data_IF_460693654718
#
_entry.id   IF_460693654718
#
_cell.length_a   1.000
_cell.length_b   1.000
_cell.length_c   1.000
_cell.angle_alpha   90.00
_cell.angle_beta   90.00
_cell.angle_gamma   90.00
#
_symmetry.space_group_name_H-M   'P 1'
#
loop_
_entity.id
_entity.type
_entity.pdbx_description
1 polymer ?
#
# COMPACT_ATOMS: atom_id res chain seq x y z
N UNK A 1 5.52 2.74 0.37
CA UNK A 1 5.52 4.04 1.17
C UNK A 1 5.25 5.13 0.99
N UNK A 2 4.31 5.53 -0.14
CA UNK A 2 3.33 6.25 -0.25
C UNK A 2 2.19 6.18 0.90
N UNK A 3 2.92 5.32 1.68
CA UNK A 3 2.05 5.83 3.22
C UNK A 3 2.54 6.84 4.04
N UNK A 4 3.27 7.40 4.20
CA UNK A 4 3.54 8.35 4.60
C UNK A 4 3.07 10.00 4.25
N UNK A 5 2.60 10.09 3.18
CA UNK A 5 2.29 10.58 2.56
C UNK A 5 0.51 10.72 2.67
N UNK A 6 -0.14 9.52 2.80
CA UNK A 6 -1.89 9.30 2.95
C UNK A 6 -2.12 9.48 4.86
N UNK A 7 -0.87 10.41 5.21
CA UNK A 7 -1.02 10.13 7.12
C UNK A 7 -2.03 11.92 7.48
N UNK A 8 -1.85 12.56 6.20
CA UNK A 8 -2.37 13.66 5.95
C UNK A 8 -4.23 13.51 5.25
N UNK A 9 -4.63 12.37 5.49
CA UNK A 9 -6.02 11.69 4.93
C UNK A 9 -6.72 11.45 5.94
N UNK A 10 -5.96 11.21 7.31
CA UNK A 10 -6.78 11.06 8.11
C UNK A 10 -7.03 9.09 8.54
N UNK A 11 -6.86 8.82 9.63
CA UNK A 11 -7.45 6.72 9.92
C UNK A 11 -8.40 7.01 8.99
N UNK A 12 -9.99 7.60 8.85
CA UNK A 12 -11.01 7.34 8.50
C UNK A 12 -11.18 6.25 7.20
N UNK A 13 -9.71 6.93 6.07
CA UNK A 13 -9.83 6.18 4.97
C UNK A 13 -9.26 4.79 4.83
N UNK A 14 -7.91 4.59 5.47
CA UNK A 14 -7.66 3.48 5.92
C UNK A 14 -8.61 2.18 6.25
N UNK A 15 -9.50 1.56 5.72
CA UNK A 15 -10.09 0.72 5.99
C UNK A 15 -9.49 -0.71 5.89
N UNK A 16 -8.73 -0.74 4.77
CA UNK A 16 -8.49 -2.14 4.21
C UNK A 16 -6.90 -1.97 3.25
N UNK A 17 -6.21 -2.80 3.24
CA UNK A 17 -5.22 -3.00 2.67
C UNK A 17 -5.11 -4.32 1.68
N UNK A 18 -4.50 -3.42 0.34
CA UNK A 18 -4.61 -4.53 -1.06
C UNK A 18 -3.56 -4.81 -0.55
N UNK A 19 -2.86 -6.63 -1.15
CA UNK A 19 -1.51 -6.75 -1.34
C UNK A 19 -1.54 -7.64 -2.03
N UNK A 20 -0.91 -6.97 -3.48
CA UNK A 20 -1.12 -7.64 -4.63
C UNK A 20 0.75 -8.26 -4.96
N UNK A 21 0.44 -9.37 -6.17
CA UNK A 21 1.71 -9.96 -6.67
C UNK A 21 1.96 -11.38 -5.83
N UNK A 22 3.50 -11.73 -6.23
CA UNK A 22 3.93 -12.62 -6.03
C UNK A 22 4.72 -12.47 -4.77
N UNK A 23 5.06 -11.74 -4.24
CA UNK A 23 5.97 -11.58 -2.94
C UNK A 23 4.76 -11.72 -1.81
N UNK A 24 3.62 -11.16 -2.22
CA UNK A 24 2.56 -11.26 -0.75
C UNK A 24 1.82 -12.62 -0.64
N UNK A 25 2.30 -13.84 -1.25
CA UNK A 25 1.73 -14.79 -0.88
C UNK A 25 2.94 -16.02 -0.10
N UNK A 26 3.72 -15.11 0.02
CA UNK A 26 4.92 -15.96 0.78
C UNK A 26 5.72 -14.75 2.39
N UNK A 27 4.77 -13.33 2.22
CA UNK A 27 5.05 -12.76 3.11
C UNK A 27 4.11 -12.95 4.31
N UNK A 28 4.95 -12.95 6.09
CA UNK A 28 4.25 -12.94 6.92
C UNK A 28 3.77 -11.88 7.43
N UNK A 29 2.66 -11.55 7.64
CA UNK A 29 2.18 -10.17 7.75
C UNK A 29 2.64 -9.43 9.02
N UNK A 30 2.61 -10.15 9.91
CA UNK A 30 3.17 -9.69 11.00
C UNK A 30 4.87 -9.50 11.47
N UNK A 31 5.40 -10.21 10.57
CA UNK A 31 6.93 -9.56 10.68
C UNK A 31 6.72 -8.53 9.54
N UNK A 32 6.39 -8.35 8.68
CA UNK A 32 6.27 -6.95 7.87
C UNK A 32 5.82 -6.02 8.61
N UNK A 33 4.96 -5.94 8.93
CA UNK A 33 4.82 -4.81 10.29
C UNK A 33 5.54 -4.70 11.07
N UNK A 34 6.38 -5.47 11.61
CA UNK A 34 7.25 -5.02 12.73
C UNK A 34 8.44 -5.07 11.75
N UNK A 35 8.34 -4.87 10.72
CA UNK A 35 9.96 -4.33 10.11
C UNK A 35 9.29 -2.66 9.16
N UNK A 36 8.53 -3.03 9.70
CA UNK A 36 7.72 -0.97 9.42
C UNK A 36 7.76 -1.24 7.18
N UNK A 37 7.30 -1.86 6.77
CA UNK A 37 7.06 -2.72 5.40
C UNK A 37 5.59 -2.12 5.08
N UNK A 38 4.65 -2.92 6.17
CA UNK A 38 3.73 -2.53 6.38
C UNK A 38 2.92 -1.49 7.50
N UNK A 39 2.11 -0.88 7.08
CA UNK A 39 1.60 0.09 8.15
C UNK A 39 0.94 -0.93 9.58
N UNK A 40 0.40 -0.29 11.09
CA UNK A 40 0.84 -1.04 11.64
C UNK A 40 -0.61 -1.00 11.84
N UNK A 41 -1.38 -1.79 11.48
CA UNK A 41 -2.92 -1.56 11.62
C UNK A 41 -3.44 -3.55 12.10
N UNK A 42 -4.35 -3.76 12.35
CA UNK A 42 -5.07 -5.36 12.38
C UNK A 42 -4.79 -5.95 11.16
N UNK A 43 -4.33 -6.90 11.54
CA UNK A 43 -3.81 -7.85 10.24
C UNK A 43 -5.02 -8.66 9.49
N UNK A 44 -6.52 -8.12 10.34
CA UNK A 44 -7.75 -8.74 9.46
C UNK A 44 -7.81 -7.50 8.74
N UNK A 45 -7.29 -6.31 8.68
CA UNK A 45 -7.47 -5.32 7.49
C UNK A 45 -6.57 -5.59 6.39
N UNK A 46 -5.82 -6.58 6.49
CA UNK A 46 -4.74 -7.04 5.17
C UNK A 46 -5.18 -7.85 4.33
N UNK A 47 -5.40 -7.60 3.29
CA UNK A 47 -6.33 -8.41 2.33
C UNK A 47 -5.70 -9.10 1.03
N UNK A 48 -5.11 -10.51 0.71
CA UNK A 48 -3.98 -10.82 -0.20
C UNK A 48 -4.71 -11.23 -1.23
N UNK A 49 -4.53 -10.41 -2.24
CA UNK A 49 -5.71 -10.73 -4.24
C UNK A 49 -4.77 -11.54 -4.95
N UNK A 50 -3.41 -11.94 -4.60
CA UNK A 50 -2.65 -12.67 -6.04
C UNK A 50 -2.26 -12.16 -6.85
N UNK A 51 -2.24 -12.46 -8.31
CA UNK A 51 -1.66 -12.07 -9.23
C UNK A 51 -2.95 -11.31 -9.94
N UNK A 52 -3.26 -9.58 -9.14
CA UNK A 52 -4.71 -8.55 -9.52
C UNK A 52 -3.78 -8.74 -11.26
N UNK A 53 -2.99 -8.14 -11.77
CA UNK A 53 -2.58 -8.08 -12.95
C UNK A 53 -3.31 -9.25 -14.13
N UNK A 54 -2.52 -10.04 -13.86
CA UNK A 54 -3.36 -10.81 -14.51
C UNK A 54 -4.68 -11.58 -14.23
N UNK A 55 -5.42 -11.32 -13.39
CA UNK A 55 -6.96 -11.11 -13.27
C UNK A 55 -7.61 -10.28 -13.91
N UNK A 56 -6.99 -9.26 -13.83
CA UNK A 56 -7.46 -8.14 -14.71
C UNK A 56 -7.50 -7.80 -15.67
N UNK A 57 -5.95 -8.72 -16.76
CA UNK A 57 -6.38 -8.42 -17.95
C UNK A 57 -7.21 -10.05 -18.75
N UNK A 58 -7.56 -11.01 -17.66
CA UNK A 58 -8.38 -12.14 -18.08
C UNK A 58 -9.67 -11.52 -18.00
N UNK A 59 -10.20 -10.60 -17.32
CA UNK A 59 -11.13 -10.08 -16.89
C UNK A 59 -11.79 -8.90 -17.99
N UNK A 60 -10.63 -7.87 -18.64
CA UNK A 60 -11.11 -7.33 -19.55
C UNK A 60 -10.93 -8.33 -21.06
N UNK A 61 -10.12 -9.58 -21.21
CA UNK A 61 -10.41 -10.45 -22.34
C UNK A 61 -11.98 -10.99 -22.38
N UNK A 62 -12.30 -11.06 -20.97
CA UNK A 62 -14.05 -11.63 -21.11
C UNK A 62 -15.05 -10.88 -20.95
N UNK A 63 -15.16 -9.30 -20.74
CA UNK A 63 -15.68 -8.78 -20.76
C UNK A 63 -15.50 -7.49 -21.49
N UNK A 64 -15.96 -6.91 -22.66
CA UNK A 64 -15.81 -5.50 -22.96
C UNK A 64 -16.43 -4.22 -21.91
N UNK A 65 -17.55 -4.73 -21.28
CA UNK A 65 -17.60 -3.40 -20.08
C UNK A 65 -16.36 -3.77 -18.82
N UNK A 66 -15.57 -4.92 -18.55
CA UNK A 66 -14.36 -4.85 -17.54
C UNK A 66 -13.39 -3.58 -18.51
N UNK A 67 -13.48 -4.56 -19.44
CA UNK A 67 -12.49 -2.95 -20.36
C UNK A 67 -12.71 -1.70 -20.49
N UNK A 68 -14.12 -1.63 -20.99
CA UNK A 68 -14.60 0.28 -20.70
C UNK A 68 -13.80 0.99 -19.30
N UNK A 69 -14.48 -0.13 -18.09
CA UNK A 69 -14.28 0.46 -16.97
C UNK A 69 -12.89 0.64 -16.26
N UNK A 70 -11.99 -0.05 -16.39
CA UNK A 70 -10.47 -0.26 -17.12
C UNK A 70 -10.05 1.06 -17.33
N UNK A 71 -10.11 1.36 -18.93
CA UNK A 71 -9.44 2.61 -19.08
C UNK A 71 -10.59 3.71 -18.61
N UNK A 72 -11.69 3.88 -17.95
CA UNK A 72 -12.24 4.88 -17.42
C UNK A 72 -11.54 5.08 -15.81
N UNK A 73 -11.10 4.15 -15.31
CA UNK A 73 -10.34 4.29 -13.83
C UNK A 73 -9.00 4.89 -14.43
N UNK A 74 -7.81 4.03 -15.28
CA UNK A 74 -6.87 4.65 -15.86
C UNK A 74 -6.73 6.01 -15.96
N UNK A 75 -7.98 6.77 -16.87
CA UNK A 75 -7.96 8.02 -16.90
C UNK A 75 -8.67 8.99 -16.08
N UNK A 76 -8.62 8.34 -14.56
CA UNK A 76 -9.41 9.20 -13.52
C UNK A 76 -7.90 9.15 -12.71
N UNK A 77 -7.14 7.75 -12.44
CA UNK A 77 -5.63 8.02 -12.06
C UNK A 77 -5.01 9.27 -11.98
N UNK A 78 -4.59 9.80 -10.69
CA UNK A 78 -3.55 11.15 -10.19
C UNK A 78 -2.42 10.71 -10.08
N UNK A 79 -1.40 11.03 -11.01
CA UNK A 79 0.14 10.89 -10.73
C UNK A 79 0.38 11.84 -9.89
N UNK A 80 1.36 11.64 -8.81
CA UNK A 80 2.28 11.97 -7.57
C UNK A 80 3.73 12.02 -8.02
N UNK A 81 4.28 12.47 -8.45
CA UNK A 81 5.55 12.82 -8.34
C UNK A 81 6.20 13.48 -6.88
N UNK A 82 6.65 11.80 -6.25
CA UNK A 82 7.01 12.20 -4.87
C UNK A 82 8.28 13.18 -5.09
N UNK A 83 9.34 13.30 -5.85
CA UNK A 83 10.27 13.91 -5.71
C UNK A 83 10.33 15.59 -5.38
N UNK A 84 8.96 16.33 -5.76
CA UNK A 84 8.54 17.50 -5.61
C UNK A 84 7.77 17.91 -4.56
N UNK A 85 7.66 16.53 -3.58
CA UNK A 85 7.02 16.49 -2.21
C UNK A 85 8.34 17.18 -0.90
N UNK A 86 7.84 18.54 -0.43
CA UNK A 86 9.10 18.64 0.42
C UNK A 86 9.80 17.90 1.37
N UNK A 87 8.51 17.13 1.53
CA UNK A 87 8.90 16.28 3.32
C UNK A 87 9.26 15.32 2.70
N UNK A 88 9.26 14.26 1.57
CA UNK A 88 9.51 13.11 0.36
C UNK A 88 11.23 12.62 1.11
N UNK A 89 11.69 13.66 1.64
CA UNK A 89 13.45 12.66 1.79
C UNK A 89 13.58 12.71 2.87
N UNK A 90 12.58 13.51 3.87
CA UNK A 90 12.62 13.55 5.54
C UNK A 90 12.43 12.39 5.92
N UNK A 91 10.28 12.01 4.90
CA UNK A 91 10.30 10.64 5.47
C UNK A 91 10.74 9.32 4.92
N UNK A 92 11.72 9.74 3.48
CA UNK A 92 12.46 8.11 3.26
C UNK A 92 13.68 7.80 4.05
N UNK A 93 14.10 9.24 4.69
CA UNK A 93 15.13 8.65 5.31
C UNK A 93 15.14 8.08 7.28
N UNK A 94 13.83 9.13 7.52
CA UNK A 94 13.22 8.36 8.76
C UNK A 94 12.40 6.93 8.50
N UNK A 95 12.34 6.14 6.99
CA UNK A 95 12.05 5.14 6.65
C UNK A 95 12.42 3.98 6.56
N UNK A 96 14.12 4.72 6.70
CA UNK A 96 15.40 3.51 6.35
C UNK A 96 15.27 3.05 7.52
N UNK A 97 15.51 2.98 8.95
CA UNK A 97 15.54 2.94 10.12
C UNK A 97 13.90 1.57 10.11
N UNK A 98 14.20 0.39 11.25
CA UNK A 98 13.26 -0.53 11.02
C UNK A 98 12.82 -0.55 12.76
N UNK A 99 11.51 -0.13 12.42
CA UNK A 99 10.47 -0.24 11.82
C UNK A 99 10.15 1.33 11.12
N UNK A 100 10.52 2.52 11.79
CA UNK A 100 10.89 3.53 11.45
C UNK A 100 11.26 4.42 12.76
N UNK A 101 12.10 5.63 12.47
CA UNK A 101 12.81 6.64 13.74
C UNK A 101 11.55 6.98 14.59
N UNK A 102 10.19 7.26 13.90
CA UNK A 102 9.29 7.50 15.15
C UNK A 102 8.70 6.01 15.31
N UNK A 103 8.72 5.94 16.49
CA UNK A 103 8.34 4.40 16.83
C UNK A 103 7.02 4.71 16.99
N UNK A 104 6.17 5.96 17.36
CA UNK A 104 4.90 5.75 17.89
C UNK A 104 3.45 5.10 16.63
N UNK A 105 4.56 5.21 15.45
CA UNK A 105 3.63 4.58 14.27
C UNK A 105 3.33 3.32 14.55
N UNK A 106 4.12 2.80 15.29
CA UNK A 106 4.10 1.20 15.08
C UNK A 106 3.89 0.88 16.49
N UNK A 107 2.69 1.17 17.32
CA UNK A 107 2.31 0.92 18.80
C UNK A 107 2.60 -0.85 19.31
N UNK A 108 1.95 -1.40 18.34
CA UNK A 108 2.37 -2.76 18.02
C UNK A 108 3.93 -3.71 18.13
N UNK A 109 4.52 -3.01 17.93
CA UNK A 109 5.80 -3.41 17.92
C UNK A 109 6.38 -2.88 18.65
N UNK A 110 6.81 -3.71 19.95
CA UNK A 110 7.60 -3.64 21.15
C UNK A 110 8.99 -3.62 20.73
N UNK A 111 9.96 -2.63 21.07
CA UNK A 111 11.42 -2.12 20.90
C UNK A 111 12.19 -3.21 21.57
#
# INVERSE_FOLDING_TARGET
RDFCLSRGLGDVYKRQVYVAGGIGSGINMKNAVTIGMFPDIPLEKFHYIGNSSLTGAYSMLLSTAAEKKTYEVARNMTYLELSTVPTYMDEFVAACFLPHTDTTMFPSVEA
#
